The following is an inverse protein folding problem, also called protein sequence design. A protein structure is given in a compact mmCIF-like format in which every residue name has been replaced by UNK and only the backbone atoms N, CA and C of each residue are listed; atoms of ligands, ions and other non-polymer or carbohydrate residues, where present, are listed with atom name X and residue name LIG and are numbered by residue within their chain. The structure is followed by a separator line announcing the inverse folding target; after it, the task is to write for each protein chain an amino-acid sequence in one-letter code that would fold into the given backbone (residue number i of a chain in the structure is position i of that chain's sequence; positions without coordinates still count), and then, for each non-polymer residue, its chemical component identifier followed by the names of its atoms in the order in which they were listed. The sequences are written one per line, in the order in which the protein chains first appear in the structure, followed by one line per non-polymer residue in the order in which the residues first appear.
data_IF_259278675712
#
_entry.id   IF_259278675712
#
_cell.length_a   1.000
_cell.length_b   1.000
_cell.length_c   1.000
_cell.angle_alpha   90.00
_cell.angle_beta   90.00
_cell.angle_gamma   90.00
#
_symmetry.space_group_name_H-M   'P 1'
#
loop_
_entity.id
_entity.type
_entity.pdbx_description
1 polymer ?
#
# COMPACT_ATOMS: atom_id res chain seq x y z
N UNK A 1 10.76 -0.98 8.20
CA UNK A 1 10.69 -0.98 6.43
C UNK A 1 11.37 0.16 6.60
N UNK A 2 12.47 0.36 5.80
CA UNK A 2 13.19 1.51 5.11
C UNK A 2 13.51 1.20 3.59
N UNK A 3 12.53 1.91 2.63
CA UNK A 3 12.58 1.89 1.66
C UNK A 3 13.65 2.88 1.01
N UNK A 4 14.70 3.03 0.51
CA UNK A 4 15.49 3.83 -0.45
C UNK A 4 14.98 4.61 -1.41
N UNK A 5 14.94 5.46 -0.52
CA UNK A 5 14.23 6.94 -1.76
C UNK A 5 14.88 7.20 -2.72
N UNK A 6 14.73 6.98 -3.97
CA UNK A 6 15.70 7.80 -5.43
C UNK A 6 15.30 9.47 -5.21
N UNK A 7 15.97 10.14 -4.66
CA UNK A 7 15.92 11.56 -4.92
C UNK A 7 15.14 11.97 -6.82
N UNK A 8 13.74 12.87 -6.04
CA UNK A 8 13.04 13.11 -7.52
C UNK A 8 14.33 13.84 -8.61
N UNK A 9 14.97 14.57 -8.53
CA UNK A 9 15.80 15.10 -9.35
C UNK A 9 17.11 14.35 -10.45
N UNK A 10 17.40 12.72 -9.25
CA UNK A 10 17.97 11.94 -9.99
C UNK A 10 17.26 11.34 -10.93
N UNK A 11 16.19 11.05 -10.80
CA UNK A 11 15.24 10.29 -11.73
C UNK A 11 14.84 11.16 -12.92
N UNK A 12 15.08 12.67 -12.65
CA UNK A 12 14.89 13.64 -14.08
C UNK A 12 16.35 12.95 -14.43
N UNK A 13 17.39 13.35 -14.21
CA UNK A 13 18.69 12.95 -14.57
C UNK A 13 18.72 11.76 -15.18
N UNK A 14 18.50 10.81 -14.93
CA UNK A 14 18.98 9.40 -15.32
C UNK A 14 17.70 8.77 -15.92
N UNK A 15 16.38 9.01 -16.24
CA UNK A 15 15.21 8.95 -16.37
C UNK A 15 14.71 9.45 -18.07
N UNK A 16 14.66 9.33 -18.73
CA UNK A 16 14.39 10.20 -20.35
C UNK A 16 13.24 9.82 -21.04
N UNK A 17 12.63 9.25 -20.75
CA UNK A 17 11.13 8.54 -21.14
C UNK A 17 10.08 8.33 -20.35
N UNK A 18 9.27 9.28 -20.90
CA UNK A 18 7.94 9.43 -19.73
C UNK A 18 7.87 10.52 -18.87
N UNK A 19 7.22 10.30 -18.17
CA UNK A 19 6.76 11.16 -16.44
C UNK A 19 8.08 10.39 -15.78
N UNK A 20 8.36 11.38 -15.24
CA UNK A 20 9.73 10.55 -13.87
C UNK A 20 9.08 10.10 -12.82
N UNK A 21 7.97 11.10 -12.30
CA UNK A 21 6.91 10.81 -10.99
C UNK A 21 6.52 9.53 -11.10
N UNK A 22 5.60 8.85 -12.51
CA UNK A 22 5.19 7.50 -12.82
C UNK A 22 6.10 6.78 -13.26
N UNK A 23 7.65 6.82 -13.26
CA UNK A 23 8.52 5.93 -13.11
C UNK A 23 8.89 5.57 -11.22
N UNK A 24 8.78 6.57 -10.87
CA UNK A 24 9.44 6.49 -9.34
C UNK A 24 8.05 5.83 -8.87
N UNK A 25 7.05 6.02 -8.19
CA UNK A 25 5.54 5.28 -8.42
C UNK A 25 5.63 4.00 -8.66
N UNK A 26 6.16 3.48 -9.73
CA UNK A 26 6.66 2.31 -10.50
C UNK A 26 7.68 1.55 -9.65
N UNK A 27 8.84 2.23 -9.38
CA UNK A 27 9.55 1.37 -8.64
C UNK A 27 9.00 1.43 -7.32
N UNK A 28 8.38 2.71 -6.46
CA UNK A 28 7.96 2.15 -5.18
C UNK A 28 6.83 1.24 -4.63
N UNK A 29 6.23 1.08 -5.79
CA UNK A 29 5.15 -0.40 -5.91
C UNK A 29 5.97 -1.68 -5.95
N UNK A 30 6.78 -1.69 -6.53
CA UNK A 30 7.59 -2.85 -6.60
C UNK A 30 8.10 -3.50 -5.74
N UNK A 31 9.38 -2.23 -4.97
CA UNK A 31 9.85 -2.53 -3.83
C UNK A 31 8.62 -2.67 -2.37
N UNK A 32 7.65 -1.58 -2.16
CA UNK A 32 7.04 -1.74 -1.45
C UNK A 32 6.15 -3.05 -1.25
N UNK A 33 5.71 -4.12 -2.43
CA UNK A 33 5.33 -5.21 -2.53
C UNK A 33 6.74 -6.25 -2.56
N UNK A 34 8.11 -6.21 -2.40
CA UNK A 34 8.66 -7.30 -2.45
C UNK A 34 9.21 -6.99 -1.10
N UNK A 35 8.89 -6.15 -0.14
CA UNK A 35 9.37 -5.74 1.05
C UNK A 35 8.09 -6.02 2.56
N UNK A 36 6.85 -5.99 1.72
CA UNK A 36 5.86 -6.03 2.69
C UNK A 36 5.60 -7.23 3.43
N UNK A 37 5.82 -8.52 3.21
CA UNK A 37 5.73 -8.99 4.29
C UNK A 37 7.26 -9.84 4.80
N UNK A 38 8.09 -9.07 4.80
CA UNK A 38 9.68 -9.42 5.25
C UNK A 38 8.89 -9.50 6.69
N UNK A 39 9.75 -10.24 7.81
CA UNK A 39 9.57 -10.92 8.95
C UNK A 39 9.60 -9.55 9.97
N UNK A 40 10.80 -8.50 10.07
CA UNK A 40 10.17 -7.68 10.59
C UNK A 40 9.20 -6.56 10.30
N UNK A 41 8.71 -6.49 9.31
CA UNK A 41 7.28 -5.69 8.90
C UNK A 41 5.98 -6.83 9.38
N UNK A 42 6.01 -7.89 9.68
CA UNK A 42 4.52 -8.83 10.28
C UNK A 42 4.74 -8.71 11.56
N UNK A 43 5.95 -8.45 12.58
CA UNK A 43 6.17 -8.25 13.50
C UNK A 43 5.79 -6.90 14.18
N UNK A 44 5.93 -5.63 13.14
CA UNK A 44 5.45 -4.28 13.28
C UNK A 44 3.77 -4.59 14.21
N UNK A 45 3.60 -4.23 14.98
CA UNK A 45 2.24 -4.09 14.96
C UNK A 45 1.36 -3.17 14.91
N UNK A 46 1.78 -1.84 14.47
CA UNK A 46 1.03 -1.15 13.57
C UNK A 46 0.52 -1.56 12.21
N UNK A 47 1.64 -2.21 11.42
CA UNK A 47 1.41 -2.44 10.06
C UNK A 47 0.48 -3.84 9.73
N UNK A 48 0.83 -4.83 11.44
CA UNK A 48 0.43 -5.66 11.45
C UNK A 48 -1.38 -5.90 11.08
N UNK A 49 -2.06 -4.61 12.29
CA UNK A 49 -3.19 -3.97 11.98
C UNK A 49 -3.81 -3.42 10.76
N UNK A 50 -2.49 -2.31 10.15
CA UNK A 50 -3.46 -2.33 8.85
C UNK A 50 -3.43 -3.42 7.79
N UNK A 51 -2.44 -4.13 7.76
CA UNK A 51 -2.84 -5.19 7.03
C UNK A 51 -4.20 -6.10 7.24
N UNK A 52 -4.56 -6.76 8.62
CA UNK A 52 -5.77 -6.97 9.21
C UNK A 52 -6.95 -6.06 8.48
N UNK A 53 -6.40 -4.80 8.71
CA UNK A 53 -8.28 -4.05 8.73
C UNK A 53 -8.24 -3.20 7.18
N UNK A 54 -7.34 -3.68 6.10
CA UNK A 54 -7.29 -2.93 4.38
C UNK A 54 -7.71 -4.56 4.15
N UNK A 55 -7.60 -4.17 2.71
CA UNK A 55 -8.05 -5.35 1.68
C UNK A 55 -6.36 -5.37 0.37
N UNK A 56 -6.40 -5.78 -0.07
CA UNK A 56 -5.83 -5.86 -1.74
C UNK A 56 -6.73 -5.48 -2.94
N UNK A 57 -6.56 -4.75 -3.66
CA UNK A 57 -7.39 -4.73 -5.04
C UNK A 57 -7.07 -6.24 -5.56
N UNK A 58 -7.49 -6.84 -7.31
CA UNK A 58 -7.10 -7.64 -7.47
C UNK A 58 -5.99 -7.68 -8.13
N UNK A 59 -5.52 -6.69 -8.61
CA UNK A 59 -4.30 -5.81 -9.23
C UNK A 59 -3.03 -6.12 -7.70
N UNK A 60 -3.37 -5.55 -7.07
CA UNK A 60 -2.44 -5.83 -6.10
C UNK A 60 -1.96 -6.93 -5.45
N UNK A 61 -3.11 -7.87 -5.25
CA UNK A 61 -3.14 -9.17 -4.93
C UNK A 61 -2.92 -9.80 -5.71
N UNK A 62 -2.91 -10.18 -7.07
CA UNK A 62 -1.68 -11.41 -8.67
C UNK A 62 -0.55 -10.63 -8.29
N UNK A 63 -0.59 -9.50 -8.38
CA UNK A 63 0.85 -8.82 -8.15
C UNK A 63 1.50 -9.78 -6.62
N UNK A 64 1.11 -9.28 -5.73
CA UNK A 64 1.52 -10.34 -4.42
C UNK A 64 1.57 -11.55 -4.76
N UNK A 65 0.86 -12.06 -5.41
CA UNK A 65 0.63 -13.40 -5.45
C UNK A 65 1.82 -14.30 -6.34
N UNK A 66 2.24 -13.34 -7.30
CA UNK A 66 3.32 -13.44 -8.16
C UNK A 66 4.82 -13.23 -7.66
N UNK A 67 4.58 -12.80 -6.45
CA UNK A 67 6.24 -12.44 -5.57
C UNK A 67 6.94 -13.31 -4.92
N UNK A 68 7.71 -13.66 -4.89
CA UNK A 68 8.61 -14.33 -4.03
C UNK A 68 7.83 -15.01 -2.28
N UNK A 69 7.39 -13.96 -1.86
CA UNK A 69 7.23 -14.49 -0.18
C UNK A 69 5.63 -14.48 -0.44
N UNK A 70 5.43 -15.95 -0.68
CA UNK A 70 3.79 -16.80 -0.36
C UNK A 70 3.68 -16.80 0.90
N UNK A 71 4.37 -16.87 1.48
CA UNK A 71 3.87 -17.42 3.28
C UNK A 71 3.60 -16.08 3.66
N UNK A 72 4.15 -15.30 3.61
CA UNK A 72 3.88 -13.52 3.88
C UNK A 72 3.04 -13.62 3.81
N UNK A 73 2.06 -13.37 2.19
CA UNK A 73 1.10 -13.28 1.59
C UNK A 73 0.14 -14.66 2.26
N UNK A 74 0.44 -15.47 2.81
CA UNK A 74 -0.67 -16.44 3.41
C UNK A 74 -1.11 -16.18 4.80
N UNK A 75 -0.12 -15.29 5.43
CA UNK A 75 0.01 -14.90 6.99
C UNK A 75 -1.04 -13.39 6.75
N UNK A 76 -0.85 -12.81 6.00
CA UNK A 76 -1.58 -11.27 5.60
C UNK A 76 -3.09 -11.70 5.56
N UNK A 77 -3.41 -12.56 4.48
CA UNK A 77 -4.67 -13.29 3.89
C UNK A 77 -5.38 -13.69 5.09
N UNK A 78 -4.88 -14.40 5.98
CA UNK A 78 -5.46 -15.35 7.29
C UNK A 78 -5.64 -14.36 8.26
N UNK A 79 -4.87 -13.42 8.61
CA UNK A 79 -4.98 -12.29 9.63
C UNK A 79 -6.57 -11.48 9.03
N UNK A 80 -6.38 -10.86 7.63
CA UNK A 80 -7.43 -9.90 6.89
C UNK A 80 -8.69 -10.85 6.98
N UNK A 81 -9.22 -12.28 6.53
CA UNK A 81 -10.07 -12.87 6.14
C UNK A 81 -10.29 -13.06 7.65
N UNK A 82 -10.19 -13.59 8.61
CA UNK A 82 -10.46 -13.92 10.19
C UNK A 82 -10.77 -12.82 10.71
N UNK A 83 -10.45 -11.21 10.89
CA UNK A 83 -10.88 -10.47 11.15
C UNK A 83 -12.41 -9.98 10.63
N UNK A 84 -12.27 -10.19 9.40
CA UNK A 84 -13.62 -9.95 8.46
C UNK A 84 -14.60 -11.00 9.10
N UNK A 85 -14.46 -11.84 9.08
CA UNK A 85 -15.28 -13.22 9.31
C UNK A 85 -16.01 -13.19 11.21
N UNK A 86 -15.09 -11.88 11.60
CA UNK A 86 -15.35 -12.28 13.44
C UNK A 86 -16.28 -10.30 12.89
N UNK A 87 -15.79 -9.58 12.49
CA UNK A 87 -16.90 -8.61 11.87
C UNK A 87 -18.50 -9.08 11.53
N UNK A 88 -18.48 -10.14 10.24
CA UNK A 88 -19.59 -10.35 10.16
C UNK A 88 -20.53 -11.16 11.06
N UNK A 89 -19.57 -11.93 11.77
CA UNK A 89 -20.34 -12.39 12.95
C UNK A 89 -21.11 -11.44 14.12
N UNK A 90 -20.40 -10.71 14.39
CA UNK A 90 -20.64 -9.45 15.33
C UNK A 90 -21.84 -8.81 15.36
N UNK A 91 -21.86 -8.63 13.39
CA UNK A 91 -22.86 -7.78 12.99
C UNK A 91 -24.31 -8.87 12.61
N UNK A 92 -23.99 -10.11 12.74
CA UNK A 92 -25.31 -10.93 12.87
C UNK A 92 -25.72 -10.46 13.92
N UNK A 93 -25.23 -10.89 14.91
CA UNK A 93 -25.42 -10.80 16.58
C UNK A 93 -26.18 -9.40 16.81
N UNK A 94 -25.85 -8.42 16.29
CA UNK A 94 -26.92 -7.22 16.22
C UNK A 94 -27.63 -6.89 15.50
N UNK A 95 -29.28 -6.95 15.95
CA UNK A 95 -30.37 -7.18 15.24
C UNK A 95 -30.75 -5.44 15.10
N UNK A 96 -29.86 -4.39 14.72
CA UNK A 96 -30.48 -3.13 14.33
C UNK A 96 -29.55 -2.50 13.33
N UNK A 97 -30.11 -2.55 12.30
CA UNK A 97 -29.60 -2.34 10.68
C UNK A 97 -29.26 -1.14 10.83
N UNK A 98 -28.69 -0.11 11.23
CA UNK A 98 -28.13 0.97 10.12
C UNK A 98 -27.11 0.63 9.33
N UNK A 99 -27.68 1.15 8.02
CA UNK A 99 -27.16 0.43 7.20
C UNK A 99 -25.60 1.50 7.27
N UNK A 100 -24.28 1.44 7.63
CA UNK A 100 -23.05 2.14 7.24
C UNK A 100 -22.34 2.25 6.26
N UNK A 101 -22.84 3.37 5.51
CA UNK A 101 -21.95 3.26 4.40
C UNK A 101 -20.74 2.25 4.10
N UNK A 102 -20.74 1.71 3.04
CA UNK A 102 -19.85 1.01 2.57
C UNK A 102 -18.13 1.44 3.17
N UNK A 103 -17.45 1.22 4.06
CA UNK A 103 -16.25 1.16 3.71
C UNK A 103 -15.65 1.19 2.56
N UNK A 104 -15.32 2.11 1.73
CA UNK A 104 -14.35 1.98 0.40
C UNK A 104 -13.60 0.94 0.63
N UNK A 105 -13.65 -0.28 0.09
CA UNK A 105 -12.52 -1.60 0.32
C UNK A 105 -10.80 -0.50 -0.46
N UNK A 106 -10.01 -0.20 0.87
CA UNK A 106 -9.00 0.56 0.71
C UNK A 106 -8.10 -0.87 0.28
N UNK A 107 -7.09 -0.38 -0.79
CA UNK A 107 -6.33 -1.59 -1.07
C UNK A 107 -4.86 -0.93 -0.01
N UNK A 108 -4.16 -1.69 0.62
CA UNK A 108 -3.01 -1.27 1.14
C UNK A 108 -1.99 -0.73 0.37
N UNK A 109 -1.87 -1.32 -0.54
CA UNK A 109 -0.77 -1.00 -1.50
C UNK A 109 -1.07 0.41 -2.60
N UNK A 110 -2.68 0.34 -2.58
CA UNK A 110 -3.17 1.91 -3.18
C UNK A 110 -3.06 2.93 -2.29
N UNK A 111 -3.15 2.77 -0.79
CA UNK A 111 -3.01 4.04 0.16
C UNK A 111 -2.20 4.55 0.30
N UNK A 112 -1.45 3.46 0.00
CA UNK A 112 0.51 3.94 0.16
C UNK A 112 0.69 4.31 -1.34
N UNK A 113 0.56 4.04 -1.97
CA UNK A 113 1.06 4.54 -3.30
C UNK A 113 0.34 6.13 -3.52
N UNK A 114 -0.93 6.21 -3.04
CA UNK A 114 -1.63 7.42 -2.85
C UNK A 114 -0.58 8.80 -2.67
N UNK A 115 -0.80 8.13 -1.17
CA UNK A 115 -0.12 8.96 -0.27
C UNK A 115 2.11 9.51 -1.19
N UNK A 116 2.36 8.25 -1.56
CA UNK A 116 3.77 8.98 -1.80
C UNK A 116 3.51 9.57 -3.47
N UNK A 117 2.69 9.22 -4.00
CA UNK A 117 2.11 10.21 -5.54
C UNK A 117 2.44 11.77 -4.83
N UNK A 118 1.13 11.93 -3.88
CA UNK A 118 0.72 13.28 -3.46
C UNK A 118 2.63 13.54 -3.14
N UNK A 119 3.34 13.44 -2.11
CA UNK A 119 4.45 13.78 -1.87
C UNK A 119 6.17 13.92 -2.49
N UNK A 120 5.46 13.13 -3.88
CA UNK A 120 6.59 13.40 -5.41
C UNK A 120 5.72 14.65 -5.56
N UNK A 121 4.59 15.01 -5.78
CA UNK A 121 3.98 16.28 -6.12
C UNK A 121 4.66 17.44 -5.81
N UNK A 122 4.43 17.04 -3.97
CA UNK A 122 4.82 18.15 -3.00
C UNK A 122 6.16 19.20 -3.32
N UNK A 123 7.23 17.75 -3.80
CA UNK A 123 8.72 17.76 -3.79
C UNK A 123 8.94 18.65 -5.25
N UNK A 124 8.09 18.16 -6.31
CA UNK A 124 8.56 18.73 -7.49
C UNK A 124 7.90 20.16 -7.43
N UNK A 125 6.36 20.98 -6.79
CA UNK A 125 6.48 22.18 -6.62
C UNK A 125 7.34 22.68 -6.14
N UNK A 126 7.81 22.29 -4.92
CA UNK A 126 8.91 23.10 -4.03
C UNK A 126 9.92 22.97 -5.10
N UNK A 127 10.52 22.13 -5.71
CA UNK A 127 11.85 22.42 -6.57
C UNK A 127 11.44 24.06 -7.27
N UNK A 128 10.17 23.96 -8.53
CA UNK A 128 9.94 24.19 -9.24
C UNK A 128 9.83 26.27 -8.41
N UNK A 129 9.26 26.07 -7.15
CA UNK A 129 9.28 27.78 -6.53
C UNK A 129 10.57 27.71 -6.13
N UNK A 130 11.71 27.11 -5.90
CA UNK A 130 13.05 27.54 -5.78
C UNK A 130 13.88 28.06 -7.05
N UNK A 131 13.33 27.82 -8.01
CA UNK A 131 13.74 28.60 -9.45
C UNK A 131 13.01 29.61 -10.25
N UNK A 132 12.18 30.35 -8.83
CA UNK A 132 11.10 31.75 -9.43
C UNK A 132 11.89 32.44 -8.29
#
# INVERSE_FOLDING_TARGET
MKLEFIPLYEVFEKYKGGCPICKIIKDEEKAYCEHLFEDEVLKDPEMYLKIRETNFCHYHLELLNNSYDKLGLAIALKANISYKLQQIREKQKSSKKKRKKEAKNKCLICDYLSERDKYQMHILIDILHAYD
#
